data_IF_007021185598
#
_entry.id   IF_007021185598
#
_cell.length_a   1.000
_cell.length_b   1.000
_cell.length_c   1.000
_cell.angle_alpha   90.00
_cell.angle_beta   90.00
_cell.angle_gamma   90.00
#
_symmetry.space_group_name_H-M   'P 1'
#
loop_
_entity.id
_entity.type
_entity.pdbx_description
1 polymer ?
#
# COMPACT_ATOMS: atom_id res chain seq x y z
N UNK A 1 32.52 -11.39 -6.31
CA UNK A 1 32.41 -10.14 -5.60
C UNK A 1 31.12 -10.39 -4.82
N UNK A 2 31.58 -10.11 -3.08
CA UNK A 2 30.90 -10.32 -2.77
C UNK A 2 30.61 -8.66 -2.30
N UNK A 3 28.94 -8.18 -2.82
CA UNK A 3 28.78 -7.05 -1.96
C UNK A 3 28.61 -7.07 -0.71
N UNK A 4 29.71 -6.97 0.35
CA UNK A 4 29.33 -6.16 1.79
C UNK A 4 28.04 -5.27 1.81
N UNK A 5 26.56 -5.59 2.34
CA UNK A 5 25.65 -4.51 2.93
C UNK A 5 25.86 -4.67 4.29
N UNK A 6 26.19 -3.57 4.56
CA UNK A 6 26.15 -3.61 6.13
C UNK A 6 24.78 -3.88 6.85
N UNK A 7 24.20 -4.88 6.89
CA UNK A 7 23.17 -5.70 7.33
C UNK A 7 23.65 -5.49 9.29
N UNK A 8 23.77 -4.00 9.75
CA UNK A 8 23.35 -3.96 11.20
C UNK A 8 22.12 -4.67 12.27
N UNK A 9 22.55 -5.72 12.48
CA UNK A 9 21.84 -6.60 13.16
C UNK A 9 20.92 -5.78 13.80
N UNK A 10 19.69 -5.69 13.65
CA UNK A 10 18.70 -5.26 14.26
C UNK A 10 18.32 -5.42 15.76
N UNK A 11 18.30 -4.14 16.74
CA UNK A 11 18.76 -4.33 18.01
C UNK A 11 17.63 -5.75 18.46
N UNK A 12 18.25 -6.49 19.20
CA UNK A 12 17.49 -7.88 19.82
C UNK A 12 16.75 -7.22 20.69
N UNK A 13 16.51 -5.66 21.47
CA UNK A 13 15.59 -5.09 22.07
C UNK A 13 14.64 -4.37 21.05
N UNK A 14 13.71 -4.73 22.06
CA UNK A 14 12.17 -3.82 21.02
C UNK A 14 12.27 -2.80 20.67
N UNK A 15 11.94 -2.27 19.66
CA UNK A 15 11.52 -1.01 18.92
C UNK A 15 10.46 -0.20 19.00
N UNK A 16 9.94 0.24 19.97
CA UNK A 16 8.99 0.73 20.32
C UNK A 16 8.31 2.06 19.56
N UNK A 17 6.90 1.14 18.73
CA UNK A 17 6.33 2.05 17.36
C UNK A 17 5.46 3.05 18.01
N UNK A 18 4.57 2.22 18.98
CA UNK A 18 3.91 3.44 19.38
C UNK A 18 3.75 3.62 21.26
N UNK A 19 4.33 4.93 21.68
CA UNK A 19 4.21 4.54 23.43
C UNK A 19 3.13 5.69 23.81
N UNK A 20 1.62 5.40 24.14
CA UNK A 20 0.69 6.21 24.53
C UNK A 20 0.51 6.00 25.75
N UNK A 21 -0.53 6.72 26.63
CA UNK A 21 -1.29 6.55 27.34
C UNK A 21 -2.06 5.27 28.01
N UNK A 22 -2.31 4.71 26.03
CA UNK A 22 -3.61 3.73 26.42
C UNK A 22 -2.91 2.17 25.84
N UNK A 23 -2.19 2.58 24.57
CA UNK A 23 -1.63 1.45 24.13
C UNK A 23 0.11 1.79 23.53
N UNK A 24 0.43 0.90 23.56
CA UNK A 24 1.93 0.03 23.40
C UNK A 24 2.30 -0.78 22.40
N UNK A 25 2.81 -0.30 21.42
CA UNK A 25 3.07 -1.17 20.53
C UNK A 25 4.70 -1.10 20.26
N UNK A 26 4.88 -2.74 19.82
CA UNK A 26 6.56 -2.95 19.95
C UNK A 26 7.02 -3.58 18.77
N UNK A 27 7.91 -3.31 18.05
CA UNK A 27 8.44 -4.15 16.67
C UNK A 27 9.48 -5.00 17.48
N UNK A 28 9.51 -6.33 17.23
CA UNK A 28 11.10 -7.03 17.52
C UNK A 28 11.07 -7.72 16.26
N UNK A 29 12.66 -8.06 16.17
CA UNK A 29 13.17 -9.11 15.34
C UNK A 29 13.55 -10.21 15.94
N UNK A 30 12.49 -10.95 15.64
CA UNK A 30 12.97 -12.82 16.81
C UNK A 30 13.52 -13.38 15.69
N UNK A 31 14.50 -14.30 15.86
CA UNK A 31 15.43 -15.55 15.31
C UNK A 31 13.95 -16.58 15.68
N UNK A 32 13.36 -17.51 15.10
CA UNK A 32 12.98 -18.78 15.55
C UNK A 32 14.14 -19.98 14.98
N UNK A 33 14.40 -20.51 15.84
CA UNK A 33 15.57 -21.66 15.71
C UNK A 33 14.79 -23.10 15.99
N UNK A 34 14.62 -23.80 14.58
CA UNK A 34 14.27 -24.89 15.14
C UNK A 34 15.23 -25.46 15.19
N UNK A 35 14.90 -27.01 15.73
CA UNK A 35 15.45 -27.90 16.25
C UNK A 35 14.67 -29.17 14.99
N UNK A 36 15.24 -29.56 13.99
CA UNK A 36 15.04 -31.04 13.36
C UNK A 36 16.16 -31.89 13.83
N UNK A 37 15.86 -33.12 14.51
CA UNK A 37 16.50 -34.20 14.95
C UNK A 37 16.88 -34.86 13.06
N UNK A 38 18.32 -34.11 12.57
CA UNK A 38 18.84 -34.43 11.33
C UNK A 38 19.56 -33.37 11.26
N UNK A 39 20.35 -32.60 11.56
CA UNK A 39 21.85 -31.47 10.97
C UNK A 39 21.23 -31.23 9.98
N UNK A 40 20.34 -30.14 10.10
CA UNK A 40 19.84 -29.12 9.36
C UNK A 40 19.56 -27.94 10.07
N UNK A 41 20.26 -26.80 10.01
CA UNK A 41 20.45 -25.56 10.85
C UNK A 41 19.27 -24.73 10.10
N UNK A 42 17.67 -24.57 10.59
CA UNK A 42 17.15 -23.39 9.60
C UNK A 42 16.97 -22.57 10.65
N UNK A 43 17.44 -21.07 10.36
CA UNK A 43 17.14 -20.15 11.06
C UNK A 43 16.38 -18.82 10.17
N UNK A 44 15.05 -19.22 10.79
CA UNK A 44 13.89 -18.22 9.99
C UNK A 44 13.80 -16.99 10.63
N UNK A 45 14.36 -15.55 10.42
CA UNK A 45 14.32 -15.02 11.00
C UNK A 45 12.68 -14.60 10.90
N UNK A 46 12.42 -13.61 11.75
CA UNK A 46 10.22 -13.28 11.72
C UNK A 46 10.61 -12.27 12.35
N UNK A 47 9.73 -10.90 11.61
CA UNK A 47 9.00 -9.96 12.48
C UNK A 47 8.17 -10.31 13.09
N UNK A 48 8.50 -9.83 14.57
CA UNK A 48 6.93 -9.77 15.22
C UNK A 48 6.45 -8.46 15.83
N UNK A 49 4.74 -7.89 16.25
CA UNK A 49 4.29 -7.20 16.38
C UNK A 49 3.86 -7.23 17.84
N UNK A 50 3.96 -6.78 19.08
CA UNK A 50 3.35 -6.92 20.18
C UNK A 50 2.79 -5.64 20.38
N UNK A 51 1.20 -5.44 20.52
CA UNK A 51 0.41 -4.88 20.76
C UNK A 51 -0.03 -5.32 22.15
N UNK A 52 0.18 -4.04 23.03
CA UNK A 52 -0.48 -4.04 24.62
C UNK A 52 -1.41 -2.75 24.40
N UNK A 53 -2.89 -3.25 25.16
CA UNK A 53 -3.77 -2.12 25.77
C UNK A 53 -3.51 -1.41 27.30
N UNK A 54 -2.69 -0.56 27.73
CA UNK A 54 -2.55 -0.12 28.78
C UNK A 54 -3.60 0.21 29.92
N UNK A 55 -4.81 0.24 29.50
CA UNK A 55 -5.95 1.23 30.18
C UNK A 55 -6.95 -0.18 30.50
N UNK A 56 -6.51 -1.38 30.97
CA UNK A 56 -6.79 -2.21 31.46
C UNK A 56 -7.66 -3.58 29.57
N UNK A 57 -8.37 -4.11 30.21
CA UNK A 57 -9.19 -5.19 29.13
C UNK A 57 -9.89 -4.34 28.37
N UNK A 58 -9.23 -4.74 26.88
CA UNK A 58 -9.69 -3.98 25.45
C UNK A 58 -10.80 -5.66 25.19
N UNK A 59 -11.69 -5.54 24.06
CA UNK A 59 -12.21 -5.95 23.21
C UNK A 59 -10.95 -6.76 22.46
N UNK A 60 -10.93 -7.98 22.22
CA UNK A 60 -10.35 -8.91 21.03
C UNK A 60 -10.40 -7.81 19.91
N UNK A 61 -11.63 -8.04 19.25
CA UNK A 61 -11.84 -7.21 17.86
C UNK A 61 -11.07 -5.90 17.76
N UNK A 62 -11.19 -4.92 18.55
CA UNK A 62 -10.75 -3.74 18.93
C UNK A 62 -8.81 -4.05 18.49
N UNK A 63 -8.52 -5.13 19.13
CA UNK A 63 -6.86 -5.64 19.03
C UNK A 63 -7.17 -6.18 17.65
N UNK A 64 -7.77 -6.74 17.16
CA UNK A 64 -7.46 -7.35 15.71
C UNK A 64 -7.56 -5.95 14.69
N UNK A 65 -8.72 -5.35 14.79
CA UNK A 65 -8.67 -3.84 14.35
C UNK A 65 -7.28 -2.89 13.94
N UNK A 66 -6.94 -2.95 15.39
CA UNK A 66 -5.34 -2.27 15.50
C UNK A 66 -4.36 -2.92 14.60
N UNK A 67 -4.38 -4.57 15.04
CA UNK A 67 -3.13 -5.14 13.81
C UNK A 67 -3.36 -5.10 12.79
N UNK A 68 -4.72 -4.86 12.47
CA UNK A 68 -5.04 -5.04 10.39
C UNK A 68 -4.66 -3.36 10.04
N UNK A 69 -4.75 -2.31 11.21
CA UNK A 69 -3.84 -1.32 10.78
C UNK A 69 -2.75 -0.87 10.42
N UNK A 70 -2.11 -1.53 11.38
CA UNK A 70 -0.35 -1.81 11.23
C UNK A 70 -0.05 -1.77 9.94
N UNK A 71 -0.66 -3.51 10.20
CA UNK A 71 -0.26 -4.41 8.79
C UNK A 71 -1.02 -3.40 7.45
N UNK A 72 -1.76 -2.63 7.31
CA UNK A 72 -1.58 -2.00 6.30
C UNK A 72 -0.84 -1.03 6.03
N UNK A 73 -0.28 -0.50 7.18
CA UNK A 73 1.15 0.64 6.66
C UNK A 73 1.97 -0.05 6.12
N UNK A 74 2.49 -1.66 6.25
CA UNK A 74 3.34 -2.17 6.42
C UNK A 74 3.17 -2.92 4.84
N UNK A 75 1.94 -3.03 3.85
CA UNK A 75 1.41 -3.26 2.93
C UNK A 75 1.53 -1.70 2.09
N UNK A 76 1.12 -0.59 2.66
CA UNK A 76 1.77 0.28 2.07
C UNK A 76 3.06 1.13 1.68
N UNK A 77 3.85 0.31 2.43
CA UNK A 77 5.21 0.77 2.52
C UNK A 77 5.88 -0.27 1.25
N UNK A 78 5.24 -1.48 0.42
CA UNK A 78 6.01 -2.31 0.70
C UNK A 78 6.62 -3.80 0.97
N UNK A 79 6.10 -3.77 1.83
CA UNK A 79 6.19 -5.18 2.57
C UNK A 79 5.26 -5.90 2.45
N UNK A 80 5.23 -7.34 2.27
CA UNK A 80 4.15 -8.41 1.99
C UNK A 80 4.70 -9.57 2.95
N UNK A 81 3.63 -10.58 3.02
CA UNK A 81 3.70 -12.40 3.72
C UNK A 81 3.52 -13.23 2.93
N UNK A 82 4.54 -14.13 2.90
CA UNK A 82 4.30 -15.24 1.93
C UNK A 82 3.30 -16.22 2.84
N UNK A 83 3.11 -15.68 3.88
CA UNK A 83 2.08 -16.74 4.60
C UNK A 83 1.00 -16.55 5.77
N UNK A 84 -0.35 -17.08 5.77
CA UNK A 84 -1.64 -16.97 6.73
C UNK A 84 -0.65 -16.05 7.92
N UNK A 85 -1.36 -14.78 8.43
CA UNK A 85 -1.32 -14.30 9.70
C UNK A 85 -1.58 -15.52 10.68
N UNK A 86 -1.04 -15.45 12.04
CA UNK A 86 -1.18 -16.13 13.19
C UNK A 86 -1.38 -15.35 14.42
N UNK A 87 -2.32 -14.70 15.01
CA UNK A 87 -2.39 -13.85 16.28
C UNK A 87 -2.98 -14.80 17.46
N UNK A 88 -1.52 -14.58 18.20
CA UNK A 88 -1.48 -15.27 19.17
C UNK A 88 -2.00 -14.49 20.74
N UNK A 89 -3.09 -14.60 21.18
CA UNK A 89 -3.64 -13.90 22.46
C UNK A 89 -3.12 -14.95 23.85
N UNK A 90 -3.35 -13.76 24.82
CA UNK A 90 -2.86 -14.04 26.25
C UNK A 90 -4.39 -13.67 27.16
N UNK A 91 -4.68 -15.07 27.38
CA UNK A 91 -5.77 -14.50 28.47
C UNK A 91 -5.37 -14.87 29.92
N UNK A 92 -5.82 -13.88 30.72
CA UNK A 92 -5.34 -14.04 32.22
C UNK A 92 -6.40 -14.35 33.21
N UNK A 93 -6.48 -15.56 33.59
CA UNK A 93 -7.30 -15.87 34.55
C UNK A 93 -6.87 -15.69 35.92
N UNK A 94 -6.84 -14.83 36.95
CA UNK A 94 -6.14 -14.90 38.20
C UNK A 94 -3.68 -15.22 38.14
N UNK A 95 -3.99 -15.88 38.18
CA UNK A 95 -2.44 -16.41 37.83
C UNK A 95 -2.11 -17.20 36.62
N UNK A 96 -2.94 -17.85 36.25
CA UNK A 96 -3.06 -18.96 35.27
C UNK A 96 -2.71 -18.21 33.91
N UNK A 97 -2.41 -18.43 32.78
CA UNK A 97 -2.43 -17.66 31.81
C UNK A 97 -2.45 -18.87 30.38
N UNK A 98 -3.62 -18.32 29.93
CA UNK A 98 -4.16 -19.52 28.74
C UNK A 98 -3.73 -18.76 27.30
N UNK A 99 -3.51 -19.50 26.68
CA UNK A 99 -2.74 -18.88 24.87
C UNK A 99 -3.63 -19.56 24.35
N UNK A 100 -4.62 -18.87 23.35
CA UNK A 100 -5.16 -19.00 22.39
C UNK A 100 -5.12 -18.31 21.06
N UNK A 101 -5.35 -18.98 19.94
CA UNK A 101 -5.05 -18.39 18.58
C UNK A 101 -5.99 -18.35 17.57
N UNK A 102 -5.71 -17.23 17.03
CA UNK A 102 -6.93 -17.13 15.81
C UNK A 102 -6.13 -17.30 14.66
N UNK A 103 -7.07 -18.15 13.87
CA UNK A 103 -5.85 -17.68 12.52
C UNK A 103 -6.29 -16.40 11.40
N UNK A 104 -5.24 -15.46 11.76
CA UNK A 104 -6.16 -14.10 10.70
C UNK A 104 -6.70 -14.56 8.77
N UNK A 105 -7.40 -13.33 9.03
CA UNK A 105 -8.22 -13.44 7.66
C UNK A 105 -6.96 -13.31 6.89
N UNK A 106 -7.04 -14.41 5.58
CA UNK A 106 -5.66 -14.03 4.59
C UNK A 106 -5.60 -12.68 3.52
N UNK A 107 -5.24 -11.61 4.49
CA UNK A 107 -4.47 -10.76 3.84
C UNK A 107 -3.30 -10.83 3.30
N UNK A 108 -2.89 -11.43 2.43
CA UNK A 108 -1.80 -12.32 1.64
C UNK A 108 -2.13 -11.21 0.30
N UNK A 109 -1.17 -10.38 0.54
CA UNK A 109 -1.05 -9.19 -0.71
C UNK A 109 0.55 -9.91 -1.20
N UNK A 110 -0.07 -10.74 -2.16
CA UNK A 110 1.40 -11.40 -2.89
C UNK A 110 2.41 -9.98 -3.29
N UNK A 111 3.54 -10.31 -3.47
CA UNK A 111 4.04 -9.04 -3.45
C UNK A 111 4.00 -8.80 -5.46
N UNK A 112 4.20 -9.92 -6.03
CA UNK A 112 3.75 -9.59 -7.42
C UNK A 112 2.54 -8.47 -7.49
N UNK A 113 1.55 -8.74 -6.89
CA UNK A 113 0.31 -7.71 -7.03
C UNK A 113 0.84 -6.40 -6.85
N UNK A 114 1.89 -5.85 -5.85
CA UNK A 114 1.92 -4.34 -5.92
C UNK A 114 3.04 -4.13 -7.49
N UNK A 115 2.39 -3.47 -8.36
CA UNK A 115 3.03 -3.05 -9.89
C UNK A 115 3.65 -1.88 -9.43
N UNK A 116 3.88 -0.93 -8.17
CA UNK A 116 4.01 0.37 -7.88
C UNK A 116 5.36 0.18 -7.58
N UNK A 117 5.96 -0.66 -7.20
CA UNK A 117 7.22 -0.46 -6.28
C UNK A 117 8.25 -1.54 -6.18
N UNK A 118 9.22 -1.39 -6.85
CA UNK A 118 10.19 -2.54 -6.41
C UNK A 118 10.48 -2.23 -5.35
N UNK A 119 10.10 -3.63 -4.29
CA UNK A 119 10.11 -4.16 -3.20
C UNK A 119 11.62 -3.75 -3.10
N UNK A 120 11.98 -2.77 -2.65
CA UNK A 120 13.56 -2.17 -1.78
C UNK A 120 13.42 -2.48 -0.35
N UNK A 121 14.37 -3.13 0.25
CA UNK A 121 15.08 -3.18 1.70
C UNK A 121 15.25 -2.12 2.06
N UNK A 122 13.82 -1.60 2.69
CA UNK A 122 13.32 -0.59 3.42
C UNK A 122 13.93 -0.59 4.59
N UNK A 123 13.63 0.29 5.25
CA UNK A 123 14.18 -0.06 6.91
C UNK A 123 13.25 0.73 7.48
N UNK A 124 12.34 0.11 8.30
CA UNK A 124 11.06 0.40 8.46
C UNK A 124 11.33 1.59 9.22
N UNK A 125 12.18 1.56 10.70
CA UNK A 125 12.40 2.36 11.65
C UNK A 125 12.95 3.65 11.04
N UNK A 126 13.68 4.02 9.54
CA UNK A 126 14.37 5.14 9.17
C UNK A 126 13.70 5.64 8.52
N UNK A 127 12.23 5.23 7.87
CA UNK A 127 11.62 5.70 7.05
C UNK A 127 10.47 6.83 7.88
N UNK A 128 9.92 6.05 9.20
CA UNK A 128 8.44 6.84 9.74
C UNK A 128 8.56 7.28 11.12
N UNK A 129 8.35 8.20 11.48
CA UNK A 129 8.43 8.41 13.08
C UNK A 129 7.53 8.16 14.16
N UNK A 130 7.64 7.64 15.01
CA UNK A 130 6.67 7.05 15.98
C UNK A 130 5.15 8.17 15.84
N UNK A 131 5.27 9.06 15.68
CA UNK A 131 3.59 9.98 15.36
C UNK A 131 3.09 9.96 14.49
N UNK A 132 3.99 9.41 13.35
CA UNK A 132 3.06 9.34 11.92
C UNK A 132 2.65 7.87 12.21
N UNK A 133 3.12 6.84 12.61
CA UNK A 133 2.35 5.59 12.86
C UNK A 133 1.20 5.69 13.95
N UNK A 134 1.47 6.60 14.52
CA UNK A 134 -0.11 6.57 15.63
C UNK A 134 -1.24 7.47 14.99
N UNK A 135 -0.81 8.41 13.89
CA UNK A 135 -1.72 9.29 13.20
C UNK A 135 -2.11 8.14 12.03
N UNK A 136 -1.30 7.28 11.47
CA UNK A 136 -1.99 6.42 10.37
C UNK A 136 -2.60 5.86 11.26
N UNK A 137 -2.61 5.12 13.03
CA UNK A 137 -3.22 3.44 13.13
C UNK A 137 -4.70 4.56 13.61
N UNK A 138 -4.97 5.89 13.76
CA UNK A 138 -5.75 6.29 14.10
C UNK A 138 -6.87 7.04 13.65
N UNK A 139 -6.31 7.58 12.20
CA UNK A 139 -6.78 7.92 11.08
C UNK A 139 -7.74 7.42 10.17
N UNK A 140 -9.00 7.66 11.04
CA UNK A 140 -10.08 6.55 9.81
C UNK A 140 -10.19 7.24 8.25
N UNK A 141 -9.56 8.16 8.22
CA UNK A 141 -9.29 8.66 6.69
C UNK A 141 -7.82 7.52 5.86
N UNK A 142 -7.18 7.77 6.76
CA UNK A 142 -6.24 6.97 5.80
C UNK A 142 -6.03 5.28 5.69
N UNK A 143 -7.25 5.17 6.87
CA UNK A 143 -7.82 3.20 6.94
C UNK A 143 -8.85 3.30 5.67
N UNK A 144 -9.46 4.52 5.05
CA UNK A 144 -10.43 4.34 4.10
C UNK A 144 -9.77 4.65 2.95
N UNK A 145 -9.02 5.53 2.77
CA UNK A 145 -7.99 5.86 1.45
C UNK A 145 -7.03 4.31 1.12
N UNK A 146 -6.88 3.67 2.21
CA UNK A 146 -5.97 2.23 1.79
C UNK A 146 -7.32 1.06 1.52
N UNK A 147 -7.89 0.98 1.96
CA UNK A 147 -8.96 -0.14 1.88
C UNK A 147 -9.85 0.29 0.42
N UNK A 148 -9.91 1.43 -0.22
CA UNK A 148 -10.36 1.81 -1.58
C UNK A 148 -9.17 1.16 -2.66
N UNK A 149 -8.00 2.08 -2.34
CA UNK A 149 -7.00 2.09 -3.18
C UNK A 149 -6.51 0.43 -3.21
N UNK A 150 -6.76 -0.61 -2.23
CA UNK A 150 -6.25 -1.22 -2.19
C UNK A 150 -7.12 -2.83 -2.81
N UNK A 151 -8.16 -2.64 -2.62
CA UNK A 151 -9.78 -3.29 -2.69
C UNK A 151 -9.22 -4.03 -3.93
N UNK A 152 -8.83 -3.72 -4.94
CA UNK A 152 -8.56 -4.42 -6.20
C UNK A 152 -7.52 -5.96 -6.17
N UNK A 153 -6.74 -5.50 -5.14
CA UNK A 153 -5.60 -6.40 -5.01
C UNK A 153 -5.91 -7.67 -3.76
N UNK A 154 -7.03 -7.61 -2.84
CA UNK A 154 -7.83 -8.63 -2.25
C UNK A 154 -8.62 -9.16 -3.11
N UNK A 155 -9.70 -8.65 -4.24
CA UNK A 155 -10.70 -9.09 -4.81
C UNK A 155 -9.98 -9.99 -5.92
N UNK A 156 -10.37 -11.39 -6.47
CA UNK A 156 -10.39 -12.09 -7.80
C UNK A 156 -10.37 -11.59 -8.80
N UNK A 157 -11.88 -10.65 -8.99
CA UNK A 157 -12.16 -9.98 -10.26
C UNK A 157 -12.45 -8.43 -9.84
N UNK A 158 -11.76 -7.78 -10.54
CA UNK A 158 -11.97 -6.82 -10.50
C UNK A 158 -11.67 -5.35 -12.06
N UNK A 159 -12.77 -5.25 -12.02
CA UNK A 159 -13.16 -4.54 -13.54
C UNK A 159 -12.42 -3.65 -13.44
N UNK A 160 -11.80 -2.99 -14.33
CA UNK A 160 -11.21 -1.75 -15.03
C UNK A 160 -12.17 -0.71 -14.74
N UNK A 161 -12.54 -0.46 -15.07
CA UNK A 161 -13.83 0.82 -14.72
C UNK A 161 -13.83 0.95 -13.23
N UNK A 162 -14.00 0.29 -12.47
CA UNK A 162 -14.22 0.03 -11.14
C UNK A 162 -12.50 0.65 -10.43
N UNK A 163 -11.75 0.10 -11.37
CA UNK A 163 -10.12 0.00 -10.75
C UNK A 163 -9.98 1.39 -11.10
N UNK A 164 -10.60 2.29 -12.13
CA UNK A 164 -10.22 4.08 -12.57
C UNK A 164 -11.06 4.49 -11.34
N UNK A 165 -12.14 4.05 -11.41
CA UNK A 165 -13.12 4.92 -10.85
C UNK A 165 -12.54 5.40 -9.45
N UNK A 166 -12.35 4.08 -8.64
CA UNK A 166 -11.84 3.92 -7.21
C UNK A 166 -10.63 4.78 -6.95
N UNK A 167 -9.16 4.60 -8.32
CA UNK A 167 -8.34 5.47 -8.18
C UNK A 167 -8.66 6.64 -7.97
N UNK A 168 -9.45 7.26 -9.08
CA UNK A 168 -9.77 8.89 -9.21
C UNK A 168 -10.60 8.96 -7.59
N UNK A 169 -11.55 8.49 -7.29
CA UNK A 169 -12.80 8.69 -6.50
C UNK A 169 -11.41 8.93 -4.69
N UNK A 170 -10.29 8.29 -4.21
CA UNK A 170 -9.35 7.94 -3.77
C UNK A 170 -8.53 9.46 -3.43
N UNK A 171 -8.56 9.81 -5.15
CA UNK A 171 -7.63 10.82 -5.48
C UNK A 171 -8.47 12.25 -4.63
N UNK A 172 -9.85 12.27 -5.18
CA UNK A 172 -10.40 13.25 -4.70
C UNK A 172 -10.88 13.58 -3.57
N UNK A 173 -10.96 11.98 -2.49
CA UNK A 173 -11.37 11.94 -1.36
C UNK A 173 -9.91 12.78 -0.26
N UNK A 174 -8.75 12.27 -0.76
CA UNK A 174 -7.40 12.83 -0.68
C UNK A 174 -7.41 14.20 -0.25
N UNK A 175 -7.36 15.15 -1.89
CA UNK A 175 -7.15 16.25 -2.09
C UNK A 175 -8.66 16.71 -1.18
N UNK A 176 -10.06 16.42 -0.53
CA UNK A 176 -11.12 17.04 0.00
C UNK A 176 -10.38 16.80 1.26
N UNK A 177 -9.46 16.03 1.86
CA UNK A 177 -9.28 15.28 3.34
C UNK A 177 -8.19 16.30 3.82
N UNK A 178 -7.02 16.31 3.16
CA UNK A 178 -5.92 16.48 3.95
C UNK A 178 -5.49 18.09 2.83
N UNK A 179 -5.94 18.79 1.63
CA UNK A 179 -5.40 20.02 1.25
C UNK A 179 -6.65 20.93 1.30
N UNK A 180 -7.71 20.74 0.48
CA UNK A 180 -8.56 21.61 0.59
C UNK A 180 -10.09 20.72 0.61
N UNK A 181 -11.32 21.31 1.48
CA UNK A 181 -12.31 20.56 1.28
C UNK A 181 -13.12 21.25 0.38
N UNK A 182 -12.89 22.16 -0.09
CA UNK A 182 -14.20 22.81 -1.11
C UNK A 182 -13.20 23.20 -2.51
N UNK A 183 -13.05 22.22 -3.14
CA UNK A 183 -12.50 22.36 -5.09
C UNK A 183 -13.62 21.81 -5.86
N UNK A 184 -13.69 21.94 -6.82
CA UNK A 184 -13.97 21.36 -7.93
C UNK A 184 -13.07 19.98 -8.45
N UNK A 185 -13.19 19.32 -9.15
CA UNK A 185 -12.63 18.01 -9.62
C UNK A 185 -11.54 18.58 -10.28
N UNK A 186 -11.50 19.29 -11.48
CA UNK A 186 -10.25 19.81 -12.14
C UNK A 186 -9.25 20.70 -11.49
N UNK A 187 -9.64 21.50 -10.27
CA UNK A 187 -8.80 21.76 -9.25
C UNK A 187 -8.22 20.80 -8.83
N UNK A 188 -8.96 20.24 -8.06
CA UNK A 188 -8.17 18.78 -7.16
C UNK A 188 -7.17 18.15 -8.22
N UNK A 189 -7.53 17.70 -9.70
CA UNK A 189 -6.39 16.82 -10.23
C UNK A 189 -5.25 17.84 -10.82
N UNK A 190 -5.59 19.24 -10.48
CA UNK A 190 -4.12 19.87 -11.33
C UNK A 190 -3.51 19.80 -9.83
N UNK A 191 -3.58 20.19 -8.61
CA UNK A 191 -3.03 20.22 -7.51
C UNK A 191 -1.46 18.95 -7.56
N UNK A 192 -2.04 17.59 -8.46
CA UNK A 192 -1.34 16.62 -8.30
C UNK A 192 -0.76 16.92 -9.44
N UNK A 193 -0.46 17.64 -10.37
CA UNK A 193 0.16 17.82 -11.74
C UNK A 193 1.64 17.61 -11.51
N UNK A 194 2.26 18.57 -10.72
CA UNK A 194 4.05 18.20 -10.71
C UNK A 194 4.36 16.53 -10.42
N UNK A 195 3.44 15.59 -9.89
CA UNK A 195 3.39 14.35 -9.41
C UNK A 195 3.65 13.49 -10.84
N UNK A 196 2.07 13.92 -11.67
CA UNK A 196 1.96 13.42 -12.73
C UNK A 196 3.24 13.75 -14.05
N UNK A 197 3.84 15.22 -13.81
CA UNK A 197 4.78 15.44 -14.69
C UNK A 197 6.35 14.53 -14.43
N UNK A 198 6.28 13.83 -13.11
CA UNK A 198 7.71 13.09 -12.70
C UNK A 198 7.03 11.97 -12.93
N UNK A 199 5.96 10.91 -13.34
CA UNK A 199 6.03 9.74 -13.39
C UNK A 199 5.76 9.53 -14.48
N UNK A 200 4.55 10.53 -15.79
CA UNK A 200 4.17 10.01 -16.80
C UNK A 200 5.33 10.34 -17.53
N UNK A 201 5.50 9.22 -18.91
CA UNK A 201 6.64 9.64 -20.24
C UNK A 201 6.82 10.71 -20.82
N UNK A 202 7.35 11.33 -20.91
CA UNK A 202 7.89 12.42 -21.57
C UNK A 202 7.24 12.78 -22.87
N UNK A 203 6.57 11.47 -23.73
CA UNK A 203 6.03 11.33 -25.00
C UNK A 203 4.50 11.90 -24.96
N UNK A 204 3.43 11.88 -23.50
CA UNK A 204 2.13 12.11 -23.04
C UNK A 204 2.43 13.84 -22.50
N UNK A 205 1.38 13.96 -23.20
CA UNK A 205 1.17 16.08 -23.01
C UNK A 205 0.35 15.71 -22.05
N UNK A 206 0.93 16.96 -20.42
CA UNK A 206 0.10 16.51 -19.38
C UNK A 206 -0.87 16.86 -19.14
N UNK A 207 -0.98 18.06 -19.82
CA UNK A 207 -2.75 19.11 -19.76
C UNK A 207 -3.81 17.77 -20.53
N UNK A 208 -3.47 17.42 -21.78
CA UNK A 208 -4.05 16.36 -22.12
C UNK A 208 -4.68 15.45 -21.59
N UNK A 209 -3.30 14.76 -20.75
CA UNK A 209 -3.54 13.39 -20.24
C UNK A 209 -4.62 13.65 -18.83
N UNK A 210 -4.43 15.09 -18.05
CA UNK A 210 -5.13 15.26 -16.53
C UNK A 210 -6.78 15.19 -17.42
N UNK A 211 -6.60 16.44 -18.43
CA UNK A 211 -8.10 16.73 -18.90
C UNK A 211 -8.95 15.38 -18.95
N UNK A 212 -8.39 14.39 -19.95
CA UNK A 212 -8.65 12.91 -20.49
C UNK A 212 -8.88 12.11 -19.16
N UNK A 213 -8.08 12.01 -17.92
CA UNK A 213 -9.08 11.49 -16.71
C UNK A 213 -10.55 12.26 -16.36
N UNK A 214 -10.32 13.18 -16.26
CA UNK A 214 -11.92 14.03 -16.18
C UNK A 214 -13.00 13.82 -16.78
N UNK A 215 -12.77 13.93 -18.43
CA UNK A 215 -13.64 13.09 -19.76
C UNK A 215 -13.92 11.59 -18.68
N UNK A 216 -13.10 10.90 -19.08
CA UNK A 216 -13.32 9.48 -18.47
C UNK A 216 -14.11 9.19 -17.13
N UNK A 217 -13.79 9.69 -15.92
CA UNK A 217 -14.63 9.50 -15.29
C UNK A 217 -15.83 10.10 -15.24
N UNK A 218 -16.10 11.36 -15.63
CA UNK A 218 -17.47 12.07 -16.48
C UNK A 218 -18.21 11.11 -17.24
N UNK A 219 -17.56 10.38 -18.16
CA UNK A 219 -17.91 9.23 -19.16
C UNK A 219 -18.66 8.22 -18.28
N UNK A 220 -17.65 7.31 -17.57
CA UNK A 220 -18.31 6.54 -16.92
C UNK A 220 -19.25 6.49 -15.65
N UNK A 221 -19.36 7.36 -14.96
CA UNK A 221 -20.26 7.94 -14.22
C UNK A 221 -21.69 8.46 -14.57
N UNK A 222 -21.57 8.38 -15.86
CA UNK A 222 -22.80 8.96 -17.35
C UNK A 222 -23.21 7.85 -17.76
N UNK A 223 -22.65 7.38 -17.88
CA UNK A 223 -22.84 5.88 -19.18
C UNK A 223 -22.96 6.27 -20.10
N UNK A 224 -21.90 6.86 -20.49
CA UNK A 224 -21.52 8.30 -21.82
C UNK A 224 -20.74 7.48 -22.59
N UNK A 225 -20.77 7.49 -24.49
CA UNK A 225 -19.88 7.08 -25.26
C UNK A 225 -19.27 7.78 -25.68
N UNK A 226 -18.56 8.60 -25.39
CA UNK A 226 -17.23 9.93 -25.59
C UNK A 226 -16.16 8.92 -26.32
N UNK A 227 -15.62 9.65 -27.36
CA UNK A 227 -14.41 9.22 -28.12
C UNK A 227 -13.31 9.76 -26.84
N UNK A 228 -12.94 10.51 -26.76
CA UNK A 228 -11.52 11.32 -25.77
C UNK A 228 -11.43 10.52 -24.63
N UNK A 229 -12.07 9.73 -24.53
CA UNK A 229 -11.93 8.72 -23.00
C UNK A 229 -10.63 7.46 -23.22
N UNK A 230 -10.19 7.20 -21.79
CA UNK A 230 -9.30 6.03 -21.93
C UNK A 230 -10.36 5.04 -21.54
N UNK A 231 -9.80 4.15 -22.50
CA UNK A 231 -10.62 2.29 -22.58
C UNK A 231 -9.83 1.30 -23.00
N UNK A 232 -9.75 -0.16 -22.42
CA UNK A 232 -9.28 -1.02 -22.34
C UNK A 232 -8.22 -1.23 -21.88
N UNK A 233 -6.75 -0.84 -22.07
CA UNK A 233 -5.75 -0.84 -21.30
C UNK A 233 -5.26 0.38 -21.08
N UNK A 234 -5.44 1.53 -21.72
CA UNK A 234 -5.00 2.62 -21.44
C UNK A 234 -5.96 2.81 -19.91
N UNK A 235 -7.40 2.81 -19.67
CA UNK A 235 -8.06 2.69 -18.77
C UNK A 235 -7.28 2.04 -17.49
N UNK A 236 -6.58 1.11 -17.58
CA UNK A 236 -5.81 -0.07 -16.57
C UNK A 236 -4.48 0.95 -16.28
N UNK A 237 -3.89 1.81 -17.03
CA UNK A 237 -2.59 2.65 -17.08
C UNK A 237 -3.36 3.49 -16.15
N UNK A 238 -3.71 4.06 -16.57
CA UNK A 238 -4.41 5.66 -16.03
C UNK A 238 -4.69 5.91 -14.53
N UNK A 239 -5.50 4.23 -14.53
CA UNK A 239 -5.68 3.84 -12.86
C UNK A 239 -4.49 3.73 -12.00
N UNK A 240 -3.26 2.83 -12.39
CA UNK A 240 -2.00 2.80 -12.03
C UNK A 240 -1.40 4.13 -11.88
N UNK A 241 -1.65 4.84 -12.39
CA UNK A 241 -0.63 6.15 -12.28
C UNK A 241 -1.33 7.02 -11.03
N UNK A 242 -2.79 6.75 -11.74
CA UNK A 242 -3.33 7.91 -10.30
C UNK A 242 -3.36 7.06 -8.69
N UNK A 243 -3.22 5.89 -9.30
CA UNK A 243 -3.04 5.02 -7.39
C UNK A 243 -1.32 5.28 -7.40
N UNK A 244 -0.71 5.50 -8.22
CA UNK A 244 0.80 5.89 -7.79
C UNK A 244 1.05 7.37 -7.17
N UNK A 245 0.13 7.90 -7.81
CA UNK A 245 -0.06 9.78 -7.40
C UNK A 245 0.08 9.75 -6.11
N UNK A 246 -1.07 8.91 -5.76
CA UNK A 246 -1.79 9.06 -4.59
C UNK A 246 -1.27 8.31 -3.35
N UNK A 247 -0.35 6.84 -3.31
CA UNK A 247 0.49 6.03 -2.71
C UNK A 247 1.71 7.36 -1.97
N UNK A 248 2.03 7.94 -3.29
CA UNK A 248 3.49 8.68 -2.99
C UNK A 248 2.73 10.42 -2.01
N UNK A 249 1.71 11.02 -2.38
CA UNK A 249 0.75 11.90 -1.72
C UNK A 249 0.37 11.39 -0.29
N UNK A 250 -0.06 10.13 -0.15
CA UNK A 250 -0.18 9.87 1.47
C UNK A 250 1.48 9.21 2.15
N UNK A 251 2.34 8.74 1.52
CA UNK A 251 3.20 8.36 2.13
C UNK A 251 4.45 9.95 2.69
N UNK A 252 4.23 11.19 1.43
CA UNK A 252 4.60 12.89 2.03
C UNK A 252 4.00 12.74 3.20
N UNK A 253 2.36 12.52 2.88
CA UNK A 253 1.58 13.23 4.17
C UNK A 253 2.12 12.67 5.68
N UNK A 254 2.42 11.10 5.55
CA UNK A 254 2.75 11.08 6.82
C UNK A 254 4.07 10.67 7.14
N UNK A 255 5.17 11.76 6.83
CA UNK A 255 6.58 12.36 6.62
C UNK A 255 7.53 11.47 6.07
N UNK A 256 7.25 10.61 5.19
CA UNK A 256 8.54 9.73 4.57
C UNK A 256 8.81 10.87 3.70
N UNK A 257 10.32 11.41 3.55
CA UNK A 257 10.95 12.36 2.82
C UNK A 257 10.91 11.90 1.66
N UNK A 258 10.80 13.26 0.82
CA UNK A 258 10.86 13.14 -0.34
C UNK A 258 11.95 12.61 -1.57
N UNK A 259 12.90 12.26 -0.92
CA UNK A 259 14.46 11.66 -1.32
C UNK A 259 13.94 10.06 -1.55
N UNK A 260 13.49 9.80 -0.48
CA UNK A 260 13.65 8.18 -0.05
C UNK A 260 12.15 7.88 -1.07
N UNK A 261 10.79 9.00 -0.97
CA UNK A 261 10.01 8.15 -2.06
C UNK A 261 10.35 8.42 -3.77
N UNK A 262 11.28 9.42 -3.97
CA UNK A 262 12.02 9.04 -5.07
C UNK A 262 12.44 8.44 -5.52
N UNK A 263 13.52 7.38 -4.68
CA UNK A 263 14.08 6.25 -4.95
C UNK A 263 13.24 5.76 -5.75
N UNK A 264 11.75 5.13 -5.02
CA UNK A 264 10.89 4.88 -5.04
C UNK A 264 10.14 4.81 -6.55
N UNK A 265 10.14 5.99 -6.83
CA UNK A 265 9.74 6.39 -8.44
C UNK A 265 10.28 6.66 -9.96
N UNK A 266 11.34 6.80 -9.62
CA UNK A 266 12.38 7.18 -11.13
C UNK A 266 12.44 5.50 -12.09
N UNK A 267 12.49 4.58 -10.96
CA UNK A 267 12.30 3.76 -11.52
C UNK A 267 11.07 2.37 -11.86
N UNK A 268 9.98 3.38 -11.46
CA UNK A 268 8.53 2.79 -12.19
C UNK A 268 8.06 3.77 -13.26
N UNK A 269 8.46 4.96 -13.63
CA UNK A 269 8.14 5.47 -14.93
C UNK A 269 8.43 4.53 -15.93
N UNK A 270 9.81 4.75 -16.20
CA UNK A 270 10.03 3.58 -17.62
C UNK A 270 9.45 2.34 -17.01
N UNK A 271 9.57 1.70 -16.13
CA UNK A 271 9.44 0.09 -16.42
C UNK A 271 7.58 -0.10 -16.62
N UNK A 272 6.72 1.35 -16.20
CA UNK A 272 5.41 1.09 -16.17
C UNK A 272 5.18 1.10 -17.94
N UNK A 273 5.97 2.57 -18.30
CA UNK A 273 5.98 2.80 -20.11
C UNK A 273 6.08 1.70 -20.63
N UNK A 274 7.43 0.65 -20.49
CA UNK A 274 7.71 -0.52 -21.12
C UNK A 274 6.99 -1.54 -20.98
N UNK A 275 6.00 -1.85 -19.86
CA UNK A 275 5.36 -2.92 -19.69
C UNK A 275 3.76 -2.05 -20.72
N UNK A 276 3.37 -1.35 -20.86
CA UNK A 276 2.15 -0.36 -21.47
C UNK A 276 2.60 -0.53 -22.68
N UNK A 277 3.83 -0.25 -23.47
CA UNK A 277 4.58 -0.53 -24.80
C UNK A 277 4.35 -1.56 -25.13
N UNK A 278 5.03 -2.69 -24.40
CA UNK A 278 4.81 -4.46 -24.52
C UNK A 278 3.27 -4.65 -25.10
N UNK A 279 2.03 -4.07 -24.13
CA UNK A 279 1.09 -4.84 -24.41
C UNK A 279 0.19 -4.45 -25.17
N UNK A 280 0.55 -2.71 -25.56
CA UNK A 280 -0.23 -2.56 -26.84
C UNK A 280 0.38 -2.85 -28.06
N UNK A 281 1.60 -3.11 -27.80
CA UNK A 281 2.02 -3.82 -29.59
C UNK A 281 1.22 -5.30 -29.04
N UNK A 282 1.20 -6.11 -28.47
CA UNK A 282 0.72 -7.24 -28.34
C UNK A 282 -0.87 -7.42 -28.28
N UNK A 283 -2.04 -6.53 -28.10
CA UNK A 283 -2.62 -5.86 -28.68
C UNK A 283 -3.12 -5.67 -29.85
N UNK A 284 -2.39 -5.34 -30.58
CA UNK A 284 -2.19 -5.07 -32.25
C UNK A 284 -1.83 -6.09 -32.65
N UNK A 285 -0.92 -6.70 -32.58
CA UNK A 285 -0.01 -8.01 -32.65
C UNK A 285 -0.81 -9.23 -32.67
N UNK A 286 -1.87 -9.64 -32.05
CA UNK A 286 -2.66 -10.93 -32.00
C UNK A 286 -3.93 -9.95 -31.61
N UNK A 287 -4.84 -9.50 -32.55
CA UNK A 287 -5.85 -9.10 -32.45
C UNK A 287 -7.12 -10.31 -32.02
N UNK A 288 -7.81 -10.37 -30.97
CA UNK A 288 -8.51 -11.11 -30.97
C UNK A 288 -10.16 -10.81 -31.43
N UNK A 289 -10.45 -11.88 -32.62
CA UNK A 289 -11.72 -11.81 -33.11
C UNK A 289 -12.88 -12.77 -32.43
N UNK A 290 -12.46 -13.30 -31.19
CA UNK A 290 -12.93 -14.25 -30.15
C UNK A 290 -14.03 -13.03 -29.68
N UNK A 291 -14.03 -11.96 -29.29
CA UNK A 291 -15.15 -10.85 -28.30
C UNK A 291 -15.11 -9.61 -29.06
N UNK A 292 -15.11 -9.47 -30.61
CA UNK A 292 -15.40 -8.44 -30.91
C UNK A 292 -16.86 -8.37 -30.89
#
# INVERSE_FOLDING_TARGET
MILGGNHKELPLKPVKLVNSSNIKVNYYNGKRISWERKLKYTVTQYKYLNVKHLGGAINIWDLCRLLDRIKDLFYFIGFSDEGSDIYTFVYYNGRIKKYFELFGWNYNIKPSRFTYFKTYNLNFLELISPNSIYEWIFNEEYQKLFKLLFEKHFLKIHHRELSFINSVYVLERFHRKFIAEKSSFDKRIKYFRPLFEQLLPERIDINQYLNKIEQTRHNISHFEDKSNVFKGIDLYYASLYIEIVIVISILEKIGIKSEQILSLTTFSKEHIDGMYLHNKNLEYTFPSEMFK
#
